data_IF_777665187973
#
_entry.id   IF_777665187973
#
_cell.length_a   1.000
_cell.length_b   1.000
_cell.length_c   1.000
_cell.angle_alpha   90.00
_cell.angle_beta   90.00
_cell.angle_gamma   90.00
#
_symmetry.space_group_name_H-M   'P 1'
#
loop_
_entity.id
_entity.type
_entity.pdbx_description
1 polymer ?
#
# COMPACT_ATOMS: atom_id res chain seq x y z
N UNK A 1 12.21 4.03 -28.53
CA UNK A 1 12.97 2.52 -28.52
C UNK A 1 12.90 1.85 -27.74
N UNK A 2 12.61 0.17 -28.04
CA UNK A 2 12.20 -0.54 -26.50
C UNK A 2 12.95 -0.93 -25.41
N UNK A 3 12.91 -1.13 -24.12
CA UNK A 3 14.10 -1.46 -23.40
C UNK A 3 14.08 -3.01 -23.58
N UNK A 4 15.51 -3.57 -23.67
CA UNK A 4 15.98 -4.86 -23.49
C UNK A 4 15.67 -5.61 -22.54
N UNK A 5 15.17 -6.82 -22.42
CA UNK A 5 15.49 -7.80 -20.88
C UNK A 5 16.16 -8.22 -21.14
N UNK A 6 16.92 -7.54 -20.39
CA UNK A 6 18.26 -7.93 -19.61
C UNK A 6 18.19 -9.31 -18.64
N UNK A 7 18.19 -10.77 -19.04
CA UNK A 7 17.74 -12.00 -18.20
C UNK A 7 19.30 -11.53 -17.20
N UNK A 8 19.13 -11.84 -15.62
CA UNK A 8 19.93 -12.12 -14.80
C UNK A 8 20.01 -13.26 -14.85
N UNK A 9 21.73 -13.34 -14.90
CA UNK A 9 22.57 -15.02 -14.88
C UNK A 9 22.70 -15.20 -13.54
N UNK A 10 21.76 -16.45 -12.71
CA UNK A 10 21.97 -16.29 -11.23
C UNK A 10 23.44 -16.98 -11.72
N UNK A 11 24.92 -16.46 -10.52
CA UNK A 11 26.01 -16.97 -10.75
C UNK A 11 26.14 -17.83 -9.92
N UNK A 12 26.56 -19.27 -10.53
CA UNK A 12 26.78 -20.48 -9.64
C UNK A 12 28.19 -20.40 -9.73
N UNK A 13 28.79 -19.51 -8.46
CA UNK A 13 29.92 -20.01 -8.13
C UNK A 13 30.42 -21.06 -7.74
N UNK A 14 31.27 -21.95 -8.88
CA UNK A 14 31.94 -22.97 -8.43
C UNK A 14 33.11 -22.51 -7.82
N UNK A 15 32.90 -23.17 -6.35
CA UNK A 15 34.21 -23.21 -5.61
C UNK A 15 35.63 -23.87 -5.63
N UNK A 16 37.12 -23.17 -6.42
CA UNK A 16 38.38 -23.81 -6.13
C UNK A 16 38.58 -23.90 -4.49
N UNK A 17 38.73 -24.59 -3.81
CA UNK A 17 38.71 -24.47 -2.25
C UNK A 17 40.90 -24.48 -2.40
N UNK A 18 41.67 -23.33 -1.93
CA UNK A 18 42.97 -23.87 -1.29
C UNK A 18 42.78 -22.97 0.00
N UNK A 19 42.72 -23.68 0.55
CA UNK A 19 42.98 -23.71 2.26
C UNK A 19 44.20 -22.52 2.74
N UNK A 20 43.61 -21.16 2.81
CA UNK A 20 44.41 -20.86 3.93
C UNK A 20 43.49 -20.44 5.26
N UNK A 21 44.16 -19.98 6.31
CA UNK A 21 43.05 -20.40 7.84
C UNK A 21 42.59 -18.77 8.01
N UNK A 22 41.50 -19.47 8.22
CA UNK A 22 40.44 -19.14 9.54
C UNK A 22 40.76 -16.89 9.40
N UNK A 23 40.40 -16.73 8.57
CA UNK A 23 39.92 -15.32 9.05
C UNK A 23 38.39 -15.21 8.47
N UNK A 24 37.23 -15.39 9.34
CA UNK A 24 35.98 -15.23 8.76
C UNK A 24 36.00 -13.88 7.89
N UNK A 25 35.50 -13.81 6.82
CA UNK A 25 35.27 -12.55 6.20
C UNK A 25 33.78 -12.20 6.29
N UNK A 26 33.53 -11.82 7.23
CA UNK A 26 32.20 -11.04 7.46
C UNK A 26 31.76 -10.65 6.14
N UNK A 27 30.82 -10.79 5.59
CA UNK A 27 30.53 -10.64 4.16
C UNK A 27 29.63 -9.29 4.77
N UNK A 28 30.21 -8.17 3.87
CA UNK A 28 29.53 -7.01 4.37
C UNK A 28 28.20 -6.72 4.15
N UNK A 29 27.21 -6.75 5.24
CA UNK A 29 25.57 -6.72 5.19
C UNK A 29 25.50 -5.92 3.59
N UNK A 30 24.38 -6.43 2.54
CA UNK A 30 23.58 -6.02 1.39
C UNK A 30 23.48 -4.86 2.01
N UNK A 31 24.23 -3.50 0.85
CA UNK A 31 22.72 -2.48 0.78
C UNK A 31 22.05 -2.19 0.86
N UNK A 32 21.26 -1.43 1.51
CA UNK A 32 19.71 -1.42 1.39
C UNK A 32 19.05 -0.77 0.16
N UNK A 33 20.14 0.28 -0.14
CA UNK A 33 20.36 0.45 -1.82
C UNK A 33 19.95 -0.06 -3.01
N UNK A 34 20.78 -1.50 -2.92
CA UNK A 34 20.66 -2.51 -4.07
C UNK A 34 19.60 -3.46 -3.56
N UNK A 35 18.81 -3.57 -2.36
CA UNK A 35 18.11 -4.37 -2.87
C UNK A 35 16.82 -4.94 -3.72
N UNK A 36 16.39 -5.89 -4.36
CA UNK A 36 15.47 -6.36 -5.04
C UNK A 36 14.06 -5.93 -4.83
N UNK A 37 13.29 -4.87 -5.61
CA UNK A 37 12.21 -4.82 -6.04
C UNK A 37 11.65 -6.04 -6.45
N UNK A 38 10.17 -6.95 -5.83
CA UNK A 38 9.61 -8.01 -6.22
C UNK A 38 8.92 -7.54 -7.64
N UNK A 39 8.99 -8.30 -8.53
CA UNK A 39 8.26 -8.55 -9.85
C UNK A 39 6.57 -7.65 -9.43
N UNK A 40 6.13 -6.80 -9.39
CA UNK A 40 4.98 -6.61 -9.56
C UNK A 40 4.93 -5.05 -9.24
N UNK A 41 4.48 -4.42 -10.24
CA UNK A 41 4.29 -3.12 -11.30
C UNK A 41 3.04 -2.37 -10.03
N UNK A 42 2.03 -2.97 -9.16
CA UNK A 42 0.68 -2.94 -8.80
C UNK A 42 1.18 -2.33 -7.56
N UNK A 43 2.05 -2.44 -6.98
CA UNK A 43 2.38 -2.16 -5.30
C UNK A 43 2.26 -0.86 -4.99
N UNK A 44 1.16 -0.23 -3.90
CA UNK A 44 0.92 0.80 -3.98
C UNK A 44 2.31 2.13 -2.49
N UNK A 45 2.90 0.99 -1.86
CA UNK A 45 4.08 1.17 -1.20
C UNK A 45 5.34 0.76 -1.62
N UNK A 46 6.22 1.34 -0.87
CA UNK A 46 7.96 0.92 -1.56
C UNK A 46 7.73 -0.48 -0.90
N UNK A 47 7.87 -1.62 -1.48
CA UNK A 47 8.54 -3.27 -0.88
C UNK A 47 9.98 -3.22 -1.93
N UNK A 48 10.56 -4.28 -0.45
CA UNK A 48 11.81 -4.64 -0.96
C UNK A 48 11.70 -5.98 -0.96
N UNK A 49 11.95 -6.93 -1.60
CA UNK A 49 11.61 -8.53 -2.02
C UNK A 49 12.18 -9.04 -3.06
N UNK A 50 12.64 -10.40 -3.10
CA UNK A 50 13.07 -10.85 -3.94
C UNK A 50 11.81 -11.42 -5.32
N UNK A 51 10.92 -11.77 -4.52
CA UNK A 51 9.38 -12.47 -5.25
C UNK A 51 7.93 -11.78 -4.57
N UNK A 52 6.82 -11.75 -4.92
CA UNK A 52 5.84 -10.86 -4.37
C UNK A 52 5.24 -11.63 -3.83
N UNK A 53 5.16 -13.10 -4.12
CA UNK A 53 4.40 -14.19 -3.27
C UNK A 53 4.84 -14.75 -1.80
N UNK A 54 6.01 -13.80 -1.33
CA UNK A 54 6.49 -13.82 -0.21
C UNK A 54 6.04 -13.33 1.01
N UNK A 55 5.84 -13.97 1.95
CA UNK A 55 4.81 -13.22 3.20
C UNK A 55 5.51 -12.10 3.30
N UNK A 56 4.89 -10.90 3.29
CA UNK A 56 5.13 -8.83 3.63
C UNK A 56 5.14 -8.72 5.08
N UNK A 57 6.31 -8.01 5.77
CA UNK A 57 6.14 -7.17 7.10
C UNK A 57 6.08 -5.82 6.37
N UNK A 58 5.35 -4.84 7.02
CA UNK A 58 5.39 -3.62 7.16
C UNK A 58 5.89 -2.64 8.23
N UNK A 59 6.98 -2.01 7.89
CA UNK A 59 8.00 -0.78 8.85
C UNK A 59 7.25 -0.04 8.53
N UNK A 60 6.72 0.84 9.88
CA UNK A 60 5.75 2.36 10.22
C UNK A 60 6.81 2.50 10.63
N UNK A 61 7.68 4.24 9.54
CA UNK A 61 8.47 4.33 10.15
C UNK A 61 7.84 6.27 10.08
N UNK A 62 9.23 6.90 10.37
CA UNK A 62 8.96 8.36 10.21
C UNK A 62 10.40 9.22 9.55
N UNK A 63 10.28 9.49 8.27
CA UNK A 63 11.71 10.19 8.07
C UNK A 63 12.46 10.92 8.67
N UNK A 64 11.83 11.88 9.68
CA UNK A 64 12.45 12.40 10.76
C UNK A 64 12.61 12.05 11.92
N UNK A 65 12.36 10.65 12.34
CA UNK A 65 12.54 10.30 13.30
C UNK A 65 13.98 9.95 13.58
N UNK A 66 15.09 10.00 14.47
CA UNK A 66 16.09 9.30 15.11
C UNK A 66 15.71 8.00 15.05
N UNK A 67 14.89 7.22 15.95
CA UNK A 67 14.73 5.74 16.13
C UNK A 67 14.76 5.42 14.59
N UNK A 68 13.69 5.95 13.91
CA UNK A 68 13.88 5.24 12.40
C UNK A 68 15.03 5.68 11.59
N UNK A 69 15.96 6.71 11.45
CA UNK A 69 17.10 6.61 11.26
C UNK A 69 18.12 5.16 11.50
N UNK A 70 17.59 5.10 13.06
CA UNK A 70 19.01 4.18 13.48
C UNK A 70 18.54 2.56 13.07
N UNK A 71 17.23 2.24 13.11
CA UNK A 71 16.67 1.17 12.42
C UNK A 71 17.04 1.22 11.06
N UNK A 72 16.81 1.58 10.35
CA UNK A 72 17.57 1.81 8.65
C UNK A 72 19.17 2.03 8.74
N UNK A 73 19.63 2.53 9.48
CA UNK A 73 20.95 2.54 9.18
C UNK A 73 21.76 0.87 10.05
N UNK A 74 21.72 0.61 10.94
CA UNK A 74 21.79 -0.29 12.04
C UNK A 74 21.00 -2.05 12.14
N UNK A 75 19.37 -1.89 11.61
CA UNK A 75 19.33 -3.23 11.81
C UNK A 75 18.63 -3.68 10.52
N UNK A 76 18.25 -2.44 9.43
CA UNK A 76 17.26 -2.83 8.42
C UNK A 76 18.46 -3.86 7.42
N UNK A 77 19.90 -3.28 7.17
CA UNK A 77 20.76 -4.20 6.38
C UNK A 77 20.76 -5.91 6.71
N UNK A 78 21.08 -5.73 8.09
CA UNK A 78 21.22 -7.37 8.74
C UNK A 78 19.56 -8.15 8.04
N UNK A 79 18.29 -7.88 8.66
CA UNK A 79 17.29 -7.78 8.32
C UNK A 79 17.02 -8.23 6.52
N UNK A 80 17.45 -7.52 6.09
CA UNK A 80 17.63 -7.63 4.60
C UNK A 80 18.31 -9.17 4.25
N UNK A 81 19.53 -8.96 4.93
CA UNK A 81 20.61 -10.20 4.38
C UNK A 81 19.64 -11.68 4.76
N UNK A 82 19.15 -11.61 6.13
CA UNK A 82 18.94 -12.82 6.59
C UNK A 82 17.23 -13.01 5.85
N UNK A 83 16.58 -12.18 5.56
CA UNK A 83 15.13 -12.50 5.02
C UNK A 83 15.10 -12.75 4.27
N UNK A 84 15.11 -11.10 3.65
CA UNK A 84 14.95 -10.40 1.59
C UNK A 84 15.60 -11.42 0.81
N UNK A 85 16.85 -11.13 1.12
CA UNK A 85 17.79 -11.77 -0.27
C UNK A 85 17.70 -12.94 0.10
N UNK A 86 17.67 -13.86 1.18
CA UNK A 86 17.23 -15.30 1.27
C UNK A 86 16.01 -15.72 1.18
N UNK A 87 14.72 -14.94 0.16
CA UNK A 87 13.62 -14.98 -0.20
C UNK A 87 12.72 -15.18 0.80
N UNK A 88 12.45 -15.05 2.04
CA UNK A 88 12.04 -15.46 3.17
C UNK A 88 10.48 -14.63 3.47
N UNK A 89 10.81 -13.16 3.48
CA UNK A 89 10.44 -12.14 3.59
C UNK A 89 10.29 -10.96 2.19
N UNK A 90 9.23 -10.31 2.53
CA UNK A 90 8.95 -9.17 1.88
C UNK A 90 9.32 -7.89 2.81
N UNK A 91 9.42 -6.97 2.82
CA UNK A 91 9.57 -5.58 3.87
C UNK A 91 9.03 -4.67 2.63
N UNK A 92 7.96 -3.98 3.79
CA UNK A 92 6.77 -2.59 3.43
C UNK A 92 7.77 -1.54 4.14
N UNK A 93 7.84 -0.48 3.43
CA UNK A 93 7.37 1.01 4.32
C UNK A 93 6.81 1.56 4.14
N UNK A 94 5.87 1.78 5.23
CA UNK A 94 4.74 3.04 5.31
C UNK A 94 5.10 3.95 6.40
N UNK A 95 5.19 5.67 5.82
CA UNK A 95 5.07 6.48 6.86
C UNK A 95 3.94 6.97 7.83
N UNK A 96 4.28 6.85 9.26
CA UNK A 96 3.94 8.07 10.11
C UNK A 96 3.87 9.46 9.90
N UNK A 97 3.00 10.39 9.05
CA UNK A 97 2.79 11.54 9.27
C UNK A 97 1.91 12.22 10.13
N UNK A 98 1.12 11.95 11.28
CA UNK A 98 0.17 12.17 11.65
C UNK A 98 0.23 11.99 13.44
N UNK A 99 0.16 12.62 14.20
CA UNK A 99 0.01 12.29 15.96
C UNK A 99 -0.38 10.86 16.12
N UNK A 100 1.00 9.97 16.83
CA UNK A 100 0.20 8.41 16.72
C UNK A 100 -0.86 8.36 17.88
N UNK A 101 -1.46 7.46 17.63
CA UNK A 101 -2.61 6.96 18.64
C UNK A 101 -2.20 7.33 20.21
N UNK A 102 -3.17 7.61 21.20
CA UNK A 102 -2.72 7.87 22.50
C UNK A 102 -1.95 8.74 22.99
N UNK A 103 -0.87 9.47 22.26
CA UNK A 103 -0.37 10.87 22.40
C UNK A 103 -1.35 11.89 22.48
N UNK A 104 -1.28 12.64 23.76
CA UNK A 104 -2.51 13.91 23.93
C UNK A 104 -1.09 14.81 22.88
N UNK A 105 -2.15 15.70 21.94
CA UNK A 105 -1.65 16.68 21.23
C UNK A 105 -0.71 17.56 21.51
N UNK A 106 0.61 16.98 20.74
CA UNK A 106 1.85 18.12 20.61
C UNK A 106 1.49 19.08 19.90
N UNK A 107 0.94 19.33 18.90
CA UNK A 107 0.46 20.21 18.38
C UNK A 107 -1.07 20.44 17.91
N UNK A 108 -1.84 21.55 18.67
CA UNK A 108 -2.83 21.94 17.85
C UNK A 108 -4.16 20.89 18.01
N UNK A 109 -5.30 21.47 17.68
CA UNK A 109 -6.86 21.11 17.86
C UNK A 109 -7.33 19.99 17.20
N UNK A 110 -7.84 18.95 17.62
CA UNK A 110 -8.88 17.85 17.64
C UNK A 110 -9.07 17.32 15.90
N UNK A 111 -7.97 17.07 15.56
CA UNK A 111 -8.01 15.27 14.46
C UNK A 111 -6.59 15.23 13.27
N UNK A 112 -6.21 14.12 13.69
CA UNK A 112 -5.16 13.85 12.70
C UNK A 112 -4.27 14.79 12.71
N UNK A 113 -3.46 15.80 13.35
CA UNK A 113 -2.54 16.90 13.96
C UNK A 113 -1.51 16.44 13.03
N UNK A 114 -1.06 16.60 11.95
CA UNK A 114 0.47 16.07 11.60
C UNK A 114 1.52 16.58 12.79
N UNK A 115 2.46 15.20 12.57
CA UNK A 115 3.65 15.36 13.41
C UNK A 115 4.48 16.76 12.75
N UNK A 116 4.68 17.45 11.83
CA UNK A 116 4.91 18.33 11.81
C UNK A 116 4.44 18.90 10.12
N UNK A 117 4.50 20.21 9.74
CA UNK A 117 4.15 19.98 8.12
C UNK A 117 4.71 20.04 6.86
N UNK A 118 5.77 19.07 7.36
CA UNK A 118 6.68 18.61 6.05
C UNK A 118 6.68 17.13 6.35
N UNK A 119 6.15 16.47 7.17
CA UNK A 119 6.28 14.95 7.41
C UNK A 119 5.26 14.79 6.19
N UNK A 120 4.08 15.30 5.67
CA UNK A 120 3.19 14.85 5.00
C UNK A 120 3.54 14.92 3.57
N UNK A 121 4.51 16.00 3.15
CA UNK A 121 4.65 16.43 2.32
C UNK A 121 5.91 15.19 1.81
N UNK A 122 7.11 15.02 2.76
CA UNK A 122 7.69 14.16 2.78
C UNK A 122 7.30 12.35 2.00
N UNK A 123 6.21 12.33 3.47
CA UNK A 123 5.55 11.22 2.76
C UNK A 123 4.93 11.22 1.56
N UNK A 124 4.53 11.90 0.75
CA UNK A 124 3.90 12.28 -0.75
C UNK A 124 5.22 12.08 -1.56
N UNK A 125 6.35 12.59 -1.13
CA UNK A 125 7.51 12.74 -1.67
C UNK A 125 7.98 11.40 -2.15
N UNK A 126 8.33 10.99 -1.52
CA UNK A 126 8.81 9.20 -0.79
C UNK A 126 7.41 8.15 -2.14
N UNK A 127 6.13 8.19 -1.57
CA UNK A 127 5.68 7.44 -2.49
C UNK A 127 5.65 7.95 -4.49
N UNK A 128 5.98 9.28 -4.50
CA UNK A 128 6.15 10.12 -5.71
C UNK A 128 7.28 9.26 -6.48
N UNK A 129 8.33 9.34 -5.69
CA UNK A 129 9.94 8.36 -6.12
C UNK A 129 9.27 6.85 -6.11
N UNK A 130 8.78 6.15 -5.04
CA UNK A 130 8.38 4.97 -5.76
C UNK A 130 7.84 4.57 -6.97
N UNK A 131 6.84 5.26 -7.21
CA UNK A 131 5.38 4.85 -8.29
C UNK A 131 6.26 5.61 -9.52
N UNK A 132 7.58 6.56 -9.59
CA UNK A 132 7.80 6.92 -10.80
C UNK A 132 9.31 5.97 -10.85
N UNK A 133 10.26 5.83 -9.81
CA UNK A 133 11.22 4.44 -10.46
C UNK A 133 11.27 4.15 -9.44
N UNK A 134 10.79 3.01 -9.41
CA UNK A 134 11.16 1.92 -7.74
C UNK A 134 12.83 1.20 -7.97
N UNK A 135 13.33 1.25 -9.55
CA UNK A 135 14.27 0.72 -9.30
C UNK A 135 15.29 1.57 -8.74
N UNK A 136 15.15 2.78 -8.65
CA UNK A 136 16.17 3.92 -8.08
C UNK A 136 15.84 4.10 -6.37
N UNK A 137 14.54 3.91 -5.89
CA UNK A 137 13.45 4.00 -4.92
C UNK A 137 14.52 3.67 -3.52
N UNK A 138 15.64 2.49 -3.02
CA UNK A 138 16.16 1.81 -2.42
C UNK A 138 17.04 3.06 -2.11
N UNK A 139 17.78 3.40 -2.69
CA UNK A 139 19.02 4.49 -2.99
C UNK A 139 18.61 5.84 -2.79
N UNK A 140 17.22 6.17 -3.10
CA UNK A 140 16.53 7.19 -2.28
C UNK A 140 16.76 7.20 -1.23
N UNK A 141 15.57 5.95 -0.76
CA UNK A 141 14.86 5.88 0.71
C UNK A 141 16.50 5.96 1.82
N UNK A 142 17.43 4.94 1.24
CA UNK A 142 18.98 5.42 2.11
C UNK A 142 19.23 6.86 2.12
N UNK A 143 19.53 7.15 1.09
CA UNK A 143 20.24 8.41 1.34
C UNK A 143 19.11 9.83 2.07
N UNK A 144 18.09 9.50 2.45
CA UNK A 144 16.70 10.03 3.25
C UNK A 144 17.42 9.96 4.77
N UNK A 145 18.08 9.03 4.81
CA UNK A 145 18.86 8.39 6.07
C UNK A 145 19.97 8.71 6.76
N UNK A 146 20.57 8.80 5.45
CA UNK A 146 22.17 9.22 5.58
C UNK A 146 22.36 10.36 5.85
N UNK A 147 23.56 10.17 6.86
CA UNK A 147 23.87 11.28 7.56
C UNK A 147 23.12 12.39 8.91
N UNK A 148 22.91 13.58 8.56
CA UNK A 148 22.31 14.54 9.93
C UNK A 148 21.14 14.07 9.36
N UNK A 149 19.85 13.87 9.93
CA UNK A 149 18.51 13.61 10.26
C UNK A 149 17.74 15.06 9.38
N UNK A 150 17.19 14.47 8.71
CA UNK A 150 16.34 15.30 7.70
C UNK A 150 15.34 16.11 9.02
N UNK A 151 15.38 17.58 8.51
CA UNK A 151 15.55 17.97 9.86
C UNK A 151 14.70 19.49 9.24
N UNK A 152 14.07 20.56 10.05
CA UNK A 152 13.75 21.85 9.69
C UNK A 152 12.13 21.28 8.69
N UNK A 153 11.72 22.87 7.89
CA UNK A 153 10.84 22.71 7.11
C UNK A 153 11.23 21.98 5.94
N UNK A 154 10.55 21.05 5.23
CA UNK A 154 11.05 20.13 3.85
C UNK A 154 9.82 20.32 2.93
N UNK A 155 10.11 20.29 2.00
CA UNK A 155 9.21 20.57 1.16
C UNK A 155 9.65 19.75 -0.43
N UNK A 156 8.72 19.38 -1.28
CA UNK A 156 9.12 18.73 -2.69
C UNK A 156 10.19 19.37 -3.26
N UNK A 157 10.37 20.63 -3.41
CA UNK A 157 11.71 21.04 -4.11
C UNK A 157 12.98 21.16 -3.37
N UNK A 158 12.21 21.01 -1.87
CA UNK A 158 14.22 20.81 -1.39
C UNK A 158 14.68 19.28 -1.44
N UNK A 159 13.56 18.47 -1.88
CA UNK A 159 13.68 16.50 -2.25
C UNK A 159 14.78 16.74 -3.05
N UNK A 160 14.10 17.81 -4.30
CA UNK A 160 14.41 17.63 -5.92
C UNK A 160 15.85 17.24 -5.67
N UNK A 161 16.97 17.99 -5.34
CA UNK A 161 18.67 17.57 -5.24
C UNK A 161 19.01 16.23 -4.89
N UNK A 162 17.79 15.62 -3.88
CA UNK A 162 18.42 14.07 -3.03
C UNK A 162 18.06 12.98 -4.84
N UNK A 163 16.47 13.60 -4.66
CA UNK A 163 16.40 12.85 -5.97
C UNK A 163 17.53 12.44 -7.03
N UNK A 164 17.48 14.11 -7.95
CA UNK A 164 18.73 13.75 -8.94
C UNK A 164 19.93 13.43 -8.47
N UNK A 165 20.20 13.28 -7.10
CA UNK A 165 21.87 12.97 -6.71
C UNK A 165 21.84 11.43 -6.62
N UNK A 166 20.31 10.44 -6.51
CA UNK A 166 20.16 9.22 -6.24
C UNK A 166 20.21 9.00 -7.66
N UNK A 167 19.50 9.20 -8.71
CA UNK A 167 19.17 9.33 -10.18
C UNK A 167 17.93 8.79 -10.34
N UNK A 168 17.10 9.48 -9.47
CA UNK A 168 15.69 9.11 -9.58
C UNK A 168 15.10 10.17 -10.90
N UNK A 169 14.15 9.01 -12.00
CA UNK A 169 13.96 9.66 -12.74
C UNK A 169 12.87 10.76 -12.38
N UNK A 170 12.54 11.88 -13.43
CA UNK A 170 10.91 12.90 -13.84
C UNK A 170 11.35 13.17 -12.63
N UNK A 171 12.16 14.25 -11.72
CA UNK A 171 12.01 14.56 -10.13
C UNK A 171 11.15 15.67 -10.02
N UNK A 172 10.96 16.61 -11.29
CA UNK A 172 9.84 17.60 -11.60
C UNK A 172 8.89 17.12 -11.33
N UNK A 173 8.49 15.99 -12.41
CA UNK A 173 6.83 15.53 -12.20
C UNK A 173 6.88 14.87 -10.87
N UNK A 174 7.14 14.15 -10.39
CA UNK A 174 6.99 13.78 -8.84
C UNK A 174 6.86 15.55 -8.49
N UNK A 175 7.18 16.25 -8.12
CA UNK A 175 7.14 17.47 -7.57
C UNK A 175 5.73 17.76 -7.59
N UNK A 176 5.62 18.41 -9.01
CA UNK A 176 4.08 18.52 -9.70
C UNK A 176 3.10 17.31 -8.80
N UNK A 177 3.35 16.51 -9.21
CA UNK A 177 1.98 15.34 -8.74
C UNK A 177 1.54 15.48 -7.25
N UNK A 178 3.02 15.72 -6.40
CA UNK A 178 3.04 15.81 -5.02
C UNK A 178 2.10 16.86 -4.86
N UNK A 179 2.47 18.60 -5.12
CA UNK A 179 1.97 19.60 -5.26
C UNK A 179 0.30 19.68 -5.62
N UNK A 180 -0.18 18.52 -6.59
CA UNK A 180 -1.22 18.41 -6.86
C UNK A 180 -2.19 17.88 -5.78
N UNK A 181 -1.41 17.02 -4.70
CA UNK A 181 -2.51 16.46 -3.54
C UNK A 181 -2.21 14.58 -4.22
N UNK A 182 -1.73 14.01 -5.04
CA UNK A 182 -1.75 12.99 -5.73
C UNK A 182 -1.66 11.92 -5.07
N UNK A 183 -0.49 11.95 -3.85
CA UNK A 183 -0.18 10.72 -2.45
C UNK A 183 -1.61 11.27 -1.34
N UNK A 184 -2.07 12.35 -1.16
CA UNK A 184 -2.99 12.30 -0.01
C UNK A 184 -3.55 11.55 0.50
N UNK A 185 -4.23 10.97 -0.20
CA UNK A 185 -5.23 9.78 0.61
C UNK A 185 -4.01 8.65 0.76
N UNK A 186 -3.15 7.88 0.08
CA UNK A 186 -2.23 7.20 0.39
C UNK A 186 -1.28 7.28 1.84
N UNK A 187 -1.43 8.83 1.92
CA UNK A 187 -0.41 9.19 3.58
C UNK A 187 -1.30 9.09 4.56
N UNK A 188 -2.51 9.48 4.40
CA UNK A 188 -3.95 9.32 5.61
C UNK A 188 -3.97 7.50 5.51
N UNK A 189 -3.88 7.33 4.03
CA UNK A 189 -4.29 5.66 4.67
C UNK A 189 -3.15 4.78 5.35
N UNK A 190 -2.15 5.10 5.51
CA UNK A 190 -1.20 4.91 6.26
C UNK A 190 -0.89 5.19 7.57
N UNK A 191 -1.84 6.29 8.04
CA UNK A 191 -2.26 6.94 9.51
C UNK A 191 -3.40 6.01 10.14
N UNK A 192 -4.29 5.82 9.59
CA UNK A 192 -5.57 5.03 9.55
C UNK A 192 -5.12 3.71 9.75
N UNK A 193 -4.06 3.07 8.80
CA UNK A 193 -3.76 1.38 8.89
C UNK A 193 -3.04 1.61 10.54
N UNK A 194 -2.30 2.88 10.84
CA UNK A 194 -0.97 2.60 12.12
C UNK A 194 -2.55 2.58 13.35
N UNK A 195 -3.29 3.32 13.29
CA UNK A 195 -4.13 3.27 14.04
C UNK A 195 -4.86 2.41 14.58
N UNK A 196 -5.52 1.48 13.48
CA UNK A 196 -6.09 0.59 13.72
C UNK A 196 -4.90 -1.03 14.63
N UNK A 197 -3.67 -0.72 14.30
CA UNK A 197 -2.45 -2.01 14.83
C UNK A 197 -2.45 -0.77 16.22
N UNK A 198 -2.75 0.11 16.59
CA UNK A 198 -2.45 0.95 17.83
C UNK A 198 -0.75 1.27 18.16
N UNK A 199 -0.34 2.00 17.00
CA UNK A 199 0.91 1.84 16.71
C UNK A 199 1.15 3.50 17.43
N UNK A 200 1.88 3.28 18.64
CA UNK A 200 2.26 5.00 18.91
C UNK A 200 4.10 5.30 19.02
N UNK A 201 4.54 4.78 18.48
CA UNK A 201 5.75 4.69 18.02
C UNK A 201 6.40 4.54 16.68
N UNK A 202 7.54 5.01 17.06
CA UNK A 202 8.48 4.76 14.84
C UNK A 202 9.66 4.43 15.11
N UNK A 203 10.13 3.18 14.85
CA UNK A 203 9.63 2.78 13.72
C UNK A 203 8.90 1.55 14.74
N UNK A 204 7.66 1.15 13.94
CA UNK A 204 7.17 -0.22 14.29
C UNK A 204 7.17 -1.19 13.52
N UNK A 205 7.88 -2.60 13.64
CA UNK A 205 7.63 -3.42 12.89
C UNK A 205 6.21 -4.50 12.93
N UNK A 206 5.37 -4.40 11.68
CA UNK A 206 4.35 -5.17 11.76
C UNK A 206 4.42 -6.38 11.00
N UNK A 207 3.91 -7.66 10.87
CA UNK A 207 3.83 -8.97 10.52
C UNK A 207 2.46 -9.42 10.90
N UNK A 208 1.36 -10.13 10.21
CA UNK A 208 0.32 -10.63 10.30
C UNK A 208 -0.44 -10.42 11.86
N UNK A 209 -0.58 -8.79 12.01
CA UNK A 209 -1.66 -8.21 12.72
C UNK A 209 -1.18 -8.24 14.23
N UNK A 210 0.59 -8.88 14.07
CA UNK A 210 1.21 -8.52 15.23
C UNK A 210 2.54 -7.42 15.16
N UNK A 211 2.67 -6.75 16.20
CA UNK A 211 3.63 -5.60 16.03
C UNK A 211 4.70 -5.52 17.08
N UNK A 212 5.74 -5.29 16.72
CA UNK A 212 7.34 -4.87 17.00
C UNK A 212 7.55 -3.84 17.10
N UNK A 213 7.65 -3.29 18.80
CA UNK A 213 7.74 -1.40 18.90
C UNK A 213 9.64 -1.18 19.07
N UNK A 214 9.93 -0.08 18.13
CA UNK A 214 11.19 0.96 18.38
C UNK A 214 12.49 -0.74 18.29
N UNK A 215 11.99 -1.59 17.53
CA UNK A 215 13.47 -2.25 16.69
C UNK A 215 14.97 -1.92 17.04
N UNK A 216 15.61 -1.92 18.05
CA UNK A 216 16.76 -1.31 18.05
C UNK A 216 17.79 -2.38 17.81
N UNK A 217 19.03 -1.80 17.10
CA UNK A 217 20.39 -3.12 17.07
C UNK A 217 20.69 -4.06 18.57
N UNK A 218 20.21 -3.32 19.27
CA UNK A 218 20.45 -4.67 20.31
C UNK A 218 19.47 -5.44 20.96
N UNK A 219 18.11 -5.40 19.77
CA UNK A 219 16.77 -6.10 19.98
C UNK A 219 17.27 -6.96 18.66
N UNK A 220 17.62 -7.31 18.04
CA UNK A 220 18.19 -7.72 16.27
C UNK A 220 17.54 -9.18 16.66
N UNK A 221 17.96 -10.02 17.91
CA UNK A 221 17.70 -11.39 17.92
C UNK A 221 16.25 -11.56 18.59
N UNK A 222 15.49 -10.63 19.33
CA UNK A 222 14.19 -10.47 19.63
C UNK A 222 13.31 -10.39 18.07
N UNK A 223 13.84 -9.06 17.76
CA UNK A 223 13.07 -9.16 16.45
C UNK A 223 12.88 -10.38 15.29
N UNK A 224 13.84 -11.11 15.40
CA UNK A 224 14.48 -12.58 14.38
C UNK A 224 13.33 -13.56 15.30
N UNK A 225 13.65 -13.51 16.52
CA UNK A 225 12.35 -14.53 17.16
C UNK A 225 10.66 -14.10 17.05
N UNK A 226 10.40 -13.27 16.49
CA UNK A 226 9.36 -12.50 16.14
C UNK A 226 9.00 -12.79 15.22
N UNK A 227 9.96 -12.50 14.34
CA UNK A 227 9.55 -12.31 12.74
C UNK A 227 9.11 -13.81 12.83
N UNK A 228 10.27 -15.09 13.17
CA UNK A 228 10.02 -16.62 12.70
C UNK A 228 8.51 -17.07 13.29
N UNK A 229 8.09 -16.93 14.94
CA UNK A 229 6.67 -17.03 15.42
C UNK A 229 5.50 -16.58 14.64
N UNK A 230 6.09 -15.43 13.48
CA UNK A 230 4.94 -14.89 12.88
C UNK A 230 5.22 -15.25 11.47
N UNK A 231 5.71 -15.44 11.08
CA UNK A 231 5.95 -16.01 9.25
C UNK A 231 4.91 -17.41 8.90
N UNK A 232 4.96 -18.35 9.32
CA UNK A 232 3.75 -19.39 9.09
C UNK A 232 2.20 -18.71 9.09
N UNK A 233 2.01 -17.44 10.00
CA UNK A 233 0.64 -16.98 10.48
C UNK A 233 0.67 -16.16 8.26
N UNK A 234 1.52 -15.17 8.29
CA UNK A 234 1.61 -14.68 7.25
C UNK A 234 1.73 -15.38 5.94
N UNK A 235 2.44 -16.33 5.78
CA UNK A 235 2.53 -17.35 4.66
C UNK A 235 0.81 -17.94 4.67
N UNK A 236 -0.13 -17.81 5.30
CA UNK A 236 -1.23 -18.98 6.01
C UNK A 236 -2.42 -17.59 4.89
N UNK A 237 -1.99 -15.75 4.87
CA UNK A 237 -2.32 -15.58 4.83
C UNK A 237 -2.56 -14.87 3.44
N UNK A 238 -1.08 -15.21 2.75
CA UNK A 238 -1.19 -15.19 1.27
C UNK A 238 -2.66 -15.95 0.46
N UNK A 239 -3.52 -14.71 -0.59
CA UNK A 239 -4.29 -15.76 -1.50
C UNK A 239 -3.33 -16.72 -1.98
N UNK A 240 -3.53 -18.26 -1.72
CA UNK A 240 -3.64 -19.12 -2.98
C UNK A 240 -4.21 -18.96 -3.50
N UNK A 241 -3.81 -19.44 -5.14
CA UNK A 241 -4.86 -19.55 -6.31
C UNK A 241 -5.26 -20.50 -6.03
N UNK A 242 -6.49 -20.35 -5.73
CA UNK A 242 -7.76 -21.96 -5.40
C UNK A 242 -7.61 -22.92 -6.68
N UNK A 243 -7.13 -23.27 -7.19
CA UNK A 243 -7.77 -24.15 -8.54
C UNK A 243 -8.66 -24.95 -8.20
N UNK A 244 -9.89 -24.49 -8.06
CA UNK A 244 -10.89 -25.26 -7.99
C UNK A 244 -11.54 -26.11 -8.97
N UNK A 245 -11.34 -27.36 -8.53
CA UNK A 245 -11.95 -28.26 -9.74
C UNK A 245 -13.69 -28.30 -9.30
N UNK A 246 -14.07 -28.40 -10.25
CA UNK A 246 -15.56 -28.20 -10.39
C UNK A 246 -16.23 -29.47 -10.29
N UNK A 247 -16.29 -29.81 -9.55
CA UNK A 247 -17.09 -31.10 -9.33
C UNK A 247 -18.69 -30.17 -9.24
N UNK A 248 -19.93 -29.97 -10.22
CA UNK A 248 -20.89 -30.33 -10.50
C UNK A 248 -21.93 -31.52 -9.22
N UNK A 249 -22.09 -30.58 -8.43
CA UNK A 249 -23.73 -31.55 -7.73
C UNK A 249 -24.35 -30.72 -7.67
N UNK A 250 -25.54 -30.70 -8.16
CA UNK A 250 -26.60 -30.32 -8.19
C UNK A 250 -27.65 -30.41 -7.03
N UNK A 251 -28.15 -29.99 -6.05
CA UNK A 251 -29.14 -30.00 -4.74
C UNK A 251 -29.28 -28.77 -4.81
N UNK A 252 -30.96 -29.32 -5.52
CA UNK A 252 -32.82 -28.27 -5.03
C UNK A 252 -32.58 -28.16 -3.70
N UNK A 253 -32.54 -27.13 -2.92
CA UNK A 253 -33.40 -27.21 -1.44
C UNK A 253 -33.90 -25.40 -1.43
N UNK A 254 -35.01 -25.24 -1.45
CA UNK A 254 -35.85 -24.37 -1.38
C UNK A 254 -35.90 -23.84 0.03
N UNK A 255 -35.33 -22.77 0.28
CA UNK A 255 -34.76 -22.02 1.76
C UNK A 255 -35.46 -20.30 1.29
N UNK A 256 -36.28 -19.86 1.90
CA UNK A 256 -36.41 -18.80 2.16
C UNK A 256 -35.64 -17.87 2.69
N UNK A 257 -34.58 -17.79 2.30
CA UNK A 257 -33.37 -16.66 2.62
C UNK A 257 -33.18 -16.03 1.83
N UNK A 258 -33.29 -14.11 1.94
CA UNK A 258 -32.99 -13.28 0.98
C UNK A 258 -31.88 -13.42 0.30
N UNK A 259 -31.76 -14.05 -0.90
CA UNK A 259 -30.27 -13.58 -1.49
C UNK A 259 -29.53 -12.47 -1.06
N UNK A 260 -28.48 -12.57 -0.90
CA UNK A 260 -27.21 -11.65 -0.68
C UNK A 260 -26.75 -11.59 -2.03
N UNK A 261 -25.63 -10.50 -2.10
CA UNK A 261 -25.39 -9.54 -3.17
C UNK A 261 -24.62 -8.95 -2.47
N UNK A 262 -23.30 -8.78 -3.06
CA UNK A 262 -22.17 -7.82 -3.06
C UNK A 262 -22.28 -6.69 -3.87
N UNK A 263 -21.76 -5.60 -3.55
CA UNK A 263 -21.51 -3.69 -4.31
C UNK A 263 -20.25 -3.43 -4.01
N UNK A 264 -19.44 -3.63 -5.15
CA UNK A 264 -18.23 -2.57 -5.09
C UNK A 264 -17.99 -1.13 -5.53
N UNK A 265 -17.31 -0.56 -5.27
CA UNK A 265 -17.32 0.82 -5.23
C UNK A 265 -16.08 1.13 -5.35
N UNK A 266 -15.43 1.32 -6.98
CA UNK A 266 -14.32 1.22 -7.36
C UNK A 266 -13.86 2.65 -8.12
N UNK A 267 -12.79 3.57 -7.19
CA UNK A 267 -12.84 4.64 -7.45
C UNK A 267 -11.68 4.49 -7.82
N UNK A 268 -10.97 3.88 -8.56
CA UNK A 268 -9.39 3.67 -9.23
C UNK A 268 -9.28 4.89 -10.46
N UNK A 269 -10.73 5.27 -11.00
CA UNK A 269 -10.93 6.10 -11.79
C UNK A 269 -11.19 7.48 -11.38
N UNK A 270 -11.24 7.92 -10.31
CA UNK A 270 -11.64 8.85 -9.36
C UNK A 270 -10.61 9.70 -9.39
N UNK A 271 -10.92 11.07 -9.87
CA UNK A 271 -10.01 12.31 -9.72
C UNK A 271 -10.02 12.62 -8.29
N UNK A 272 -9.43 12.18 -7.20
CA UNK A 272 -9.63 12.68 -6.12
C UNK A 272 -10.32 11.41 -5.06
N UNK A 273 -11.39 12.24 -4.16
CA UNK A 273 -12.47 11.29 -3.84
C UNK A 273 -13.67 11.41 -3.90
N UNK A 274 -14.16 10.17 -4.34
CA UNK A 274 -15.82 10.04 -5.10
C UNK A 274 -16.50 9.95 -3.76
N UNK A 275 -17.56 10.96 -3.49
CA UNK A 275 -18.10 9.84 -1.78
C UNK A 275 -19.61 9.33 -2.49
N UNK A 276 -19.59 8.27 -1.71
CA UNK A 276 -21.10 7.94 -2.13
C UNK A 276 -22.12 7.46 -0.78
N UNK A 277 -23.52 7.55 -1.27
CA UNK A 277 -24.17 6.58 -0.60
C UNK A 277 -25.27 6.17 -1.07
N UNK A 278 -25.18 4.85 -0.71
CA UNK A 278 -26.20 3.66 -1.27
C UNK A 278 -27.17 3.38 -0.24
N UNK A 279 -28.42 3.06 -0.45
CA UNK A 279 -29.86 2.74 0.44
C UNK A 279 -30.00 1.38 -0.71
N UNK A 280 -30.80 0.34 0.20
CA UNK A 280 -30.89 -1.25 -0.05
C UNK A 280 -32.36 -1.23 0.27
N UNK A 281 -33.12 -2.31 0.06
CA UNK A 281 -34.75 -2.65 0.33
C UNK A 281 -34.55 -3.63 1.79
N UNK A 282 -33.15 -4.16 1.93
CA UNK A 282 -33.28 -5.15 2.78
C UNK A 282 -31.93 -4.44 3.57
N UNK A 283 -31.03 -5.26 3.85
CA UNK A 283 -30.42 -4.89 5.29
C UNK A 283 -28.43 -4.90 4.34
N UNK A 284 -27.79 -4.52 4.91
CA UNK A 284 -26.15 -4.40 4.93
C UNK A 284 -25.66 -5.51 5.82
N UNK A 285 -24.90 -6.03 5.65
CA UNK A 285 -23.86 -6.37 6.31
C UNK A 285 -22.31 -6.28 5.97
N UNK A 286 -21.99 -5.98 6.85
CA UNK A 286 -20.45 -5.33 6.48
C UNK A 286 -20.05 -7.11 5.98
N UNK A 287 -19.14 -7.14 4.76
CA UNK A 287 -18.03 -7.84 4.51
C UNK A 287 -16.96 -7.13 4.21
N UNK A 288 -16.12 -8.55 4.70
CA UNK A 288 -14.56 -8.45 4.89
C UNK A 288 -14.25 -9.04 3.52
N UNK A 289 -14.86 -9.87 3.11
CA UNK A 289 -14.55 -11.07 1.80
C UNK A 289 -14.40 -9.74 0.48
N UNK A 290 -13.28 -10.11 0.00
CA UNK A 290 -12.89 -9.48 -1.55
C UNK A 290 -12.45 -8.22 -1.29
N UNK A 291 -11.56 -7.99 -0.30
CA UNK A 291 -10.46 -6.88 0.24
C UNK A 291 -10.86 -5.26 0.08
N UNK A 292 -12.18 -5.00 0.58
CA UNK A 292 -12.85 -4.34 0.66
C UNK A 292 -12.65 -3.56 2.08
N UNK A 293 -11.71 -1.91 1.54
CA UNK A 293 -11.62 -1.23 2.49
C UNK A 293 -13.01 -0.79 3.15
N UNK A 294 -13.20 -1.13 4.20
CA UNK A 294 -14.45 -0.13 5.16
C UNK A 294 -14.22 0.06 6.44
N UNK A 295 -13.78 2.17 6.13
CA UNK A 295 -12.86 2.83 6.56
C UNK A 295 -13.73 3.05 8.17
N UNK A 296 -13.44 3.52 9.41
CA UNK A 296 -14.64 4.23 10.30
C UNK A 296 -14.73 5.46 9.82
N UNK A 297 -14.87 5.58 8.42
CA UNK A 297 -15.59 6.77 7.75
C UNK A 297 -16.82 6.37 7.44
N UNK A 298 -16.93 5.57 6.99
CA UNK A 298 -18.20 4.75 6.47
C UNK A 298 -19.25 4.30 7.37
N UNK A 299 -20.31 4.96 7.03
CA UNK A 299 -21.53 4.61 8.09
C UNK A 299 -22.36 4.05 7.52
N UNK A 300 -22.78 2.54 8.49
CA UNK A 300 -24.27 2.07 7.75
C UNK A 300 -25.38 2.81 9.21
N UNK A 301 -26.26 2.88 8.28
CA UNK A 301 -27.34 3.64 9.19
C UNK A 301 -28.25 2.53 8.66
N UNK A 302 -29.02 1.44 9.56
CA UNK A 302 -29.95 0.28 8.78
C UNK A 302 -29.83 0.07 7.43
N UNK A 303 -30.39 0.36 6.34
CA UNK A 303 -30.53 -0.24 4.76
C UNK A 303 -29.69 1.09 4.19
N UNK A 304 -28.64 1.77 4.68
CA UNK A 304 -28.37 2.83 4.32
C UNK A 304 -26.89 2.51 4.54
N UNK A 305 -25.40 2.73 3.22
CA UNK A 305 -24.02 3.03 3.16
C UNK A 305 -23.64 4.08 3.11
N UNK A 306 -22.53 5.01 3.41
CA UNK A 306 -22.42 6.20 2.99
C UNK A 306 -20.97 6.28 3.42
N UNK A 307 -20.12 6.63 2.48
CA UNK A 307 -18.31 6.62 2.68
C UNK A 307 -18.03 7.29 1.48
N UNK A 308 -16.22 7.16 0.77
CA UNK A 308 -15.71 7.64 0.39
C UNK A 308 -14.49 6.74 -0.57
N UNK A 309 -14.33 6.65 -1.82
CA UNK A 309 -13.40 6.48 -2.52
C UNK A 309 -12.57 6.78 -2.92
N UNK A 310 -11.39 6.81 -3.25
CA UNK A 310 -10.00 7.43 -3.87
C UNK A 310 -9.83 6.52 -5.04
N UNK A 311 -8.60 6.06 -5.37
CA UNK A 311 -8.24 4.71 -6.00
C UNK A 311 -8.33 3.64 -5.33
N UNK A 312 -8.97 3.75 -4.53
CA UNK A 312 -9.46 2.05 -3.32
C UNK A 312 -10.75 1.80 -3.69
N UNK A 313 -10.94 0.45 -3.31
CA UNK A 313 -12.73 -0.01 -3.44
C UNK A 313 -13.10 0.10 -2.58
N UNK A 314 -14.02 0.08 -1.39
CA UNK A 314 -15.18 -0.55 -0.87
C UNK A 314 -16.11 -1.40 -1.08
N UNK A 315 -15.81 -2.70 -0.40
CA UNK A 315 -17.42 -3.42 -1.05
C UNK A 315 -18.31 -3.70 0.43
N UNK A 316 -19.28 -4.33 0.29
CA UNK A 316 -20.46 -4.30 0.86
C UNK A 316 -21.42 -5.66 0.60
N UNK A 317 -21.61 -6.33 1.28
CA UNK A 317 -22.56 -7.47 1.83
C UNK A 317 -24.44 -6.88 1.60
N UNK A 318 -25.06 -6.81 0.58
CA UNK A 318 -26.75 -6.69 1.35
C UNK A 318 -27.52 -7.36 0.26
N UNK A 319 -28.31 -7.16 1.27
CA UNK A 319 -29.84 -7.90 1.02
C UNK A 319 -30.94 -7.32 0.32
N UNK A 320 -32.07 -8.01 -1.01
CA UNK A 320 -32.90 -7.45 -1.34
C UNK A 320 -32.42 -6.29 -2.80
N UNK A 321 -32.63 -5.08 -2.82
CA UNK A 321 -32.17 -4.21 -3.80
C UNK A 321 -31.72 -3.01 -4.04
N UNK A 322 -30.70 -2.65 -4.68
CA UNK A 322 -30.52 -1.09 -4.22
C UNK A 322 -31.90 -0.47 -4.47
N UNK A 323 -31.87 0.70 -4.07
CA UNK A 323 -33.40 1.71 -4.18
C UNK A 323 -32.38 3.20 -4.49
N UNK A 324 -31.62 3.35 -3.76
CA UNK A 324 -31.28 4.82 -4.01
C UNK A 324 -29.17 4.69 -4.19
N UNK A 325 -28.90 5.37 -5.45
CA UNK A 325 -27.47 5.57 -5.07
C UNK A 325 -26.65 6.88 -5.49
N UNK A 326 -26.30 7.59 -4.61
CA UNK A 326 -25.41 8.58 -4.89
C UNK A 326 -24.19 8.81 -4.67
N UNK A 327 -23.49 9.63 -5.69
CA UNK A 327 -22.43 9.49 -6.16
C UNK A 327 -21.88 11.47 -6.49
N UNK A 328 -20.93 11.81 -6.03
CA UNK A 328 -20.23 12.91 -6.38
C UNK A 328 -19.44 13.22 -7.98
N UNK A 329 -18.69 12.29 -7.92
CA UNK A 329 -18.33 11.85 -9.19
C UNK A 329 -18.13 10.96 -9.84
N UNK A 330 -18.10 10.32 -11.38
CA UNK A 330 -17.91 9.21 -11.63
C UNK A 330 -17.15 8.57 -11.14
N UNK A 331 -17.25 6.94 -10.19
CA UNK A 331 -16.77 5.81 -10.33
C UNK A 331 -17.40 4.44 -11.02
N UNK A 332 -16.40 3.50 -11.13
CA UNK A 332 -16.91 2.28 -11.59
C UNK A 332 -17.91 1.68 -10.27
N UNK A 333 -18.56 0.45 -10.83
CA UNK A 333 -19.32 0.00 -9.48
C UNK A 333 -19.71 -0.96 -9.97
N UNK A 334 -19.38 -2.46 -9.16
CA UNK A 334 -19.89 -3.58 -9.52
C UNK A 334 -20.34 -4.19 -8.37
N UNK A 335 -21.89 -4.80 -9.02
CA UNK A 335 -22.33 -5.55 -8.35
C UNK A 335 -22.33 -7.23 -8.46
N UNK A 336 -21.40 -8.29 -7.28
CA UNK A 336 -21.53 -9.54 -7.44
C UNK A 336 -19.84 -9.77 -8.93
N UNK A 337 -19.40 -8.85 -8.89
CA UNK A 337 -17.96 -8.33 -9.76
C UNK A 337 -18.33 -7.95 -10.95
N UNK A 338 -19.31 -7.75 -11.45
CA UNK A 338 -19.86 -7.11 -12.52
C UNK A 338 -20.38 -5.39 -13.04
N UNK A 339 -20.02 -5.15 -13.90
CA UNK A 339 -19.97 -3.71 -13.93
C UNK A 339 -21.54 -3.36 -13.79
N UNK A 340 -21.83 -2.69 -12.73
CA UNK A 340 -23.37 -2.29 -12.56
C UNK A 340 -23.81 -0.83 -13.64
N UNK A 341 -24.56 -1.01 -14.33
CA UNK A 341 -25.05 -0.21 -15.18
C UNK A 341 -25.96 1.33 -14.41
N UNK A 342 -25.27 1.86 -14.10
CA UNK A 342 -25.72 2.83 -12.86
C UNK A 342 -26.94 3.98 -13.95
N UNK A 343 -27.71 3.88 -15.24
CA UNK A 343 -28.61 4.89 -16.00
C UNK A 343 -29.56 3.33 -15.25
N UNK A 344 -29.13 2.34 -15.68
CA UNK A 344 -30.80 1.49 -15.20
C UNK A 344 -31.40 1.56 -14.02
N UNK A 345 -30.26 1.81 -13.21
CA UNK A 345 -30.67 1.53 -11.16
C UNK A 345 -31.09 3.20 -11.21
N UNK A 346 -31.07 3.84 -11.88
CA UNK A 346 -31.46 5.59 -11.40
C UNK A 346 -30.13 6.10 -10.82
N UNK A 347 -29.19 5.94 -10.86
CA UNK A 347 -28.06 6.72 -9.75
C UNK A 347 -28.09 8.18 -10.39
N UNK A 348 -27.78 8.93 -9.01
CA UNK A 348 -27.63 10.34 -9.03
C UNK A 348 -26.08 10.47 -9.25
N UNK A 349 -25.69 10.85 -9.99
CA UNK A 349 -24.36 11.78 -10.08
C UNK A 349 -23.95 12.85 -9.91
N UNK A 350 -23.72 13.87 -9.07
CA UNK A 350 -23.15 14.99 -8.62
C UNK A 350 -22.18 15.39 -9.61
N UNK A 351 -21.83 15.70 -10.78
CA UNK A 351 -20.90 15.69 -11.26
C UNK A 351 -20.89 17.42 -11.13
N UNK A 352 -19.58 18.09 -10.63
CA UNK A 352 -19.26 19.66 -10.93
C UNK A 352 -18.81 20.13 -12.15
N UNK A 353 -19.97 20.00 -13.40
CA UNK A 353 -19.92 20.22 -14.27
C UNK A 353 -18.99 21.65 -14.59
N UNK A 354 -17.47 21.10 -14.83
CA UNK A 354 -16.62 22.63 -15.70
C UNK A 354 -16.44 22.02 -16.83
N UNK A 355 -17.71 22.76 -17.53
CA UNK A 355 -17.15 22.28 -18.74
C UNK A 355 -16.19 22.95 -19.57
N UNK A 356 -15.02 21.90 -19.97
CA UNK A 356 -14.19 22.55 -20.93
C UNK A 356 -14.43 21.72 -22.15
N UNK A 357 -14.72 22.89 -22.89
CA UNK A 357 -14.35 22.36 -24.75
C UNK A 357 -13.69 21.84 -24.83
N UNK A 358 -13.57 20.21 -25.56
CA UNK A 358 -12.56 19.39 -26.33
C UNK A 358 -13.42 18.79 -27.16
N UNK A 359 -12.50 19.03 -28.69
CA UNK A 359 -13.11 18.87 -30.00
C UNK A 359 -12.58 17.49 -29.85
N UNK A 360 -13.10 16.35 -30.64
CA UNK A 360 -13.28 15.09 -30.67
C UNK A 360 -11.97 14.47 -31.72
N UNK A 361 -11.08 14.11 -31.09
CA UNK A 361 -9.98 13.23 -31.56
C UNK A 361 -10.76 11.80 -31.87
N UNK A 362 -10.02 11.21 -32.69
CA UNK A 362 -10.75 10.30 -33.53
C UNK A 362 -10.31 8.80 -32.91
N UNK A 363 -10.76 7.66 -33.22
CA UNK A 363 -10.25 6.00 -32.83
C UNK A 363 -8.67 5.57 -33.30
N UNK A 364 -8.50 5.05 -32.08
CA UNK A 364 -8.24 3.62 -32.92
C UNK A 364 -7.80 2.99 -31.68
N UNK A 365 -8.00 1.64 -31.23
CA UNK A 365 -8.32 -0.02 -30.30
C UNK A 365 -6.93 -0.08 -30.70
N UNK A 366 -6.54 -0.37 -28.87
CA UNK A 366 -5.72 -1.66 -28.62
C UNK A 366 -5.85 -1.69 -26.95
N UNK A 367 -6.68 -2.72 -26.93
CA UNK A 367 -6.84 -3.98 -26.51
C UNK A 367 -6.18 -4.37 -25.49
N UNK A 368 -6.63 -4.75 -23.94
CA UNK A 368 -6.33 -5.89 -23.22
C UNK A 368 -4.75 -6.08 -22.62
N UNK A 369 -4.49 -5.89 -21.50
CA UNK A 369 -3.89 -6.68 -20.40
C UNK A 369 -3.69 -5.21 -19.07
N UNK A 370 -4.03 -5.17 -18.32
CA UNK A 370 -3.75 -5.16 -16.88
C UNK A 370 -5.07 -5.38 -15.89
N UNK A 371 -5.56 -6.97 -15.84
CA UNK A 371 -6.30 -7.17 -15.03
C UNK A 371 -5.71 -8.44 -13.99
N UNK A 372 -5.24 -8.35 -12.46
CA UNK A 372 -4.87 -9.03 -11.78
C UNK A 372 -3.43 -8.63 -11.26
N UNK A 373 -3.39 -7.70 -10.08
CA UNK A 373 -2.90 -8.12 -9.36
C UNK A 373 -2.66 -7.18 -7.86
N UNK A 374 -4.05 -7.47 -6.95
CA UNK A 374 -3.77 -6.39 -5.70
C UNK A 374 -4.07 -8.08 -5.01
N UNK A 375 -3.25 -7.79 -4.13
CA UNK A 375 -3.47 -8.76 -2.68
C UNK A 375 -1.44 -8.60 -2.03
N UNK A 376 -1.68 -7.91 -1.20
CA UNK A 376 -0.43 -8.63 -0.38
C UNK A 376 -0.15 -7.62 1.16
N UNK A 377 0.00 -7.88 1.93
CA UNK A 377 0.51 -7.50 3.31
C UNK A 377 0.59 -6.33 3.37
N UNK A 378 1.28 -5.30 2.46
CA UNK A 378 1.97 -3.98 2.24
C UNK A 378 0.15 -2.86 1.86
N UNK A 379 -0.51 -3.47 1.02
CA UNK A 379 -1.79 -3.63 0.61
C UNK A 379 -3.16 -3.35 1.43
N UNK A 380 -2.85 -3.73 3.06
CA UNK A 380 -3.92 -4.41 3.96
C UNK A 380 -3.94 -2.89 4.61
N UNK A 381 -4.91 -2.60 4.95
CA UNK A 381 -5.89 -2.41 5.69
C UNK A 381 -6.68 -3.07 6.68
#
# INVERSE_FOLDING_TARGET
>A
MKPSRRKFLAVTGSAAVTSVAGVGSASAATPVSNVPVPDNTSQMYPVMGTDADNPTATVYGNFKCPFTQDFVNNVLPDLVDKYVVEGKLNICFRTISYEPYGRGKTHGTQSNAFISDSDPKISATHLGVWEEDPEAYWKYFESMFAGSLVSGTVTPEKLKPVMEKTGVDNPEEIVARVKKGKYDSLVKDSHESALDLKIEHTPTFEIADSTFVGPKSDEFNDLVSFINANLSKADKLLPKEDSEEVTSGESSGSGSGSATSTITLDGSSAQGWAKYEITVSGEFKQDRSMEASIEDSDVIDGSTASGGVGPWKDTFVYTGKITDLTLTQPIDVLRNEKPLDLEKIGANIKSESKKLDVKPATDSEETTQVKNALSGACSRR
#
